data_IF_523499911252
#
_entry.id   IF_523499911252
#
_cell.length_a   1.000
_cell.length_b   1.000
_cell.length_c   1.000
_cell.angle_alpha   90.00
_cell.angle_beta   90.00
_cell.angle_gamma   90.00
#
_symmetry.space_group_name_H-M   'P 1'
#
loop_
_entity.id
_entity.type
_entity.pdbx_description
1 polymer ?
#
# COMPACT_ATOMS: atom_id res chain seq x y z
N UNK A 1 -26.64 -7.92 -80.16
CA UNK A 1 -25.51 -7.81 -78.78
C UNK A 1 -25.63 -7.02 -77.85
N UNK A 2 -26.68 -7.11 -76.70
CA UNK A 2 -26.65 -5.90 -76.21
C UNK A 2 -25.15 -6.32 -75.17
N UNK A 3 -24.40 -4.57 -74.61
CA UNK A 3 -23.49 -5.05 -73.67
C UNK A 3 -24.07 -4.54 -72.06
N UNK A 4 -24.30 -5.64 -71.70
CA UNK A 4 -24.51 -5.46 -69.60
C UNK A 4 -23.64 -4.53 -69.14
N UNK A 5 -23.97 -3.23 -68.75
CA UNK A 5 -23.73 -2.38 -67.74
C UNK A 5 -23.67 -2.46 -66.59
N UNK A 6 -22.82 -3.59 -65.93
CA UNK A 6 -23.07 -3.53 -64.20
C UNK A 6 -23.44 -2.06 -63.64
N UNK A 7 -24.13 -1.69 -62.68
CA UNK A 7 -23.75 -0.58 -61.74
C UNK A 7 -22.46 -0.61 -60.60
N UNK A 8 -21.24 -0.05 -60.59
CA UNK A 8 -20.49 0.11 -59.55
C UNK A 8 -20.91 0.54 -58.39
N UNK A 9 -21.40 -0.11 -57.21
CA UNK A 9 -21.86 0.30 -55.63
C UNK A 9 -20.79 1.64 -55.03
N UNK A 10 -20.61 2.36 -55.00
CA UNK A 10 -19.72 3.38 -54.45
C UNK A 10 -20.61 2.91 -52.79
N UNK A 11 -19.29 2.77 -52.46
CA UNK A 11 -19.36 2.62 -50.59
C UNK A 11 -19.39 3.88 -49.71
N UNK A 12 -20.63 3.66 -48.90
CA UNK A 12 -20.77 4.78 -48.12
C UNK A 12 -19.42 5.02 -47.41
N UNK A 13 -18.87 6.45 -47.03
CA UNK A 13 -18.07 6.44 -46.25
C UNK A 13 -18.12 5.95 -44.65
N UNK A 14 -17.08 5.75 -44.22
CA UNK A 14 -17.40 4.95 -42.51
C UNK A 14 -17.67 6.01 -41.94
N UNK A 15 -17.98 6.58 -41.09
CA UNK A 15 -18.45 7.45 -39.88
C UNK A 15 -16.99 7.86 -39.15
N UNK A 16 -16.59 9.06 -39.33
CA UNK A 16 -15.50 9.43 -38.53
C UNK A 16 -15.21 9.38 -37.17
N UNK A 17 -14.42 8.65 -36.80
CA UNK A 17 -14.27 8.15 -35.47
C UNK A 17 -14.05 9.94 -34.44
N UNK A 18 -15.57 9.87 -33.69
CA UNK A 18 -15.44 10.87 -32.56
C UNK A 18 -13.91 10.94 -32.18
N UNK A 19 -13.39 11.50 -31.97
CA UNK A 19 -11.85 11.78 -31.19
C UNK A 19 -12.49 12.03 -29.82
N UNK A 20 -12.18 11.47 -28.94
CA UNK A 20 -12.68 11.98 -27.31
C UNK A 20 -12.31 13.14 -26.83
N UNK A 21 -12.78 14.02 -26.32
CA UNK A 21 -11.86 15.16 -25.80
C UNK A 21 -11.45 14.69 -24.60
N UNK A 22 -9.91 15.69 -24.88
CA UNK A 22 -8.61 15.56 -24.14
C UNK A 22 -8.65 16.12 -22.96
N UNK A 23 -9.63 15.38 -22.11
CA UNK A 23 -9.78 15.82 -20.59
C UNK A 23 -9.33 14.17 -20.06
N UNK A 24 -8.77 14.79 -18.27
CA UNK A 24 -8.33 13.48 -17.85
C UNK A 24 -9.81 12.73 -17.42
N UNK A 25 -9.55 11.22 -17.65
CA UNK A 25 -10.82 10.59 -18.13
C UNK A 25 -11.20 10.62 -15.86
N UNK A 26 -9.93 10.24 -15.15
CA UNK A 26 -10.07 10.15 -13.94
C UNK A 26 -9.14 11.01 -13.19
N UNK A 27 -10.15 11.31 -11.36
CA UNK A 27 -9.17 11.84 -10.80
C UNK A 27 -7.66 11.94 -10.85
N UNK A 28 -6.56 12.97 -10.92
CA UNK A 28 -5.57 12.42 -11.00
C UNK A 28 -4.50 12.05 -9.82
N UNK A 29 -3.37 11.13 -10.01
CA UNK A 29 -2.95 11.11 -8.93
C UNK A 29 -2.33 12.28 -8.07
N UNK A 30 -2.44 11.75 -6.79
CA UNK A 30 -2.48 12.35 -5.88
C UNK A 30 -0.86 11.56 -4.96
N UNK A 31 0.04 12.64 -4.86
CA UNK A 31 0.95 12.52 -4.05
C UNK A 31 2.59 13.29 -4.71
N UNK A 32 3.39 13.25 -3.90
CA UNK A 32 4.78 13.25 -4.17
C UNK A 32 5.24 12.54 -5.25
N UNK A 33 6.36 13.65 -5.87
CA UNK A 33 7.45 12.63 -6.34
C UNK A 33 7.94 11.30 -5.37
N UNK A 34 8.23 9.99 -5.93
CA UNK A 34 9.08 9.26 -4.47
C UNK A 34 10.41 9.61 -4.17
N UNK A 35 11.20 10.00 -5.40
CA UNK A 35 13.15 10.88 -5.58
C UNK A 35 12.29 11.75 -4.40
N UNK A 36 11.58 13.10 -4.66
CA UNK A 36 11.91 14.09 -3.75
C UNK A 36 11.03 13.27 -2.21
N UNK A 37 10.16 12.20 -2.12
CA UNK A 37 10.00 12.26 -0.82
C UNK A 37 11.31 11.42 -0.28
N UNK A 38 11.87 10.74 -0.80
CA UNK A 38 13.23 9.77 0.01
C UNK A 38 14.19 11.12 -0.17
N UNK A 39 14.20 12.21 -0.83
CA UNK A 39 15.64 13.57 -0.54
C UNK A 39 14.77 14.18 0.85
N UNK A 40 13.61 14.14 1.18
CA UNK A 40 13.16 14.86 2.37
C UNK A 40 13.72 14.29 3.54
N UNK A 41 13.12 12.81 2.84
CA UNK A 41 12.90 12.03 4.22
C UNK A 41 14.53 11.88 4.60
N UNK A 42 15.65 11.84 3.78
CA UNK A 42 17.15 11.27 4.35
C UNK A 42 17.64 13.10 4.77
N UNK A 43 17.11 13.92 4.00
CA UNK A 43 17.27 15.42 4.55
C UNK A 43 17.38 15.67 6.01
N UNK A 44 15.75 15.03 6.31
CA UNK A 44 15.40 15.36 8.06
C UNK A 44 16.12 14.27 8.54
N UNK A 45 16.42 13.21 8.38
CA UNK A 45 17.17 12.21 8.98
C UNK A 45 18.60 12.45 9.03
N UNK A 46 19.19 13.05 8.76
CA UNK A 46 20.32 13.97 8.68
C UNK A 46 20.64 14.89 9.14
N UNK A 47 19.66 16.08 9.64
CA UNK A 47 19.70 17.21 9.53
C UNK A 47 19.91 17.36 11.14
N UNK A 48 19.64 16.84 12.19
CA UNK A 48 20.12 17.13 13.23
C UNK A 48 21.79 16.79 13.37
N UNK A 49 22.46 15.85 12.85
CA UNK A 49 24.01 15.84 12.43
C UNK A 49 24.57 16.83 11.88
N UNK A 50 23.89 17.11 10.82
CA UNK A 50 24.57 18.91 10.37
C UNK A 50 24.01 19.85 11.33
N UNK A 51 23.33 20.03 12.24
CA UNK A 51 22.81 20.84 12.69
C UNK A 51 24.22 21.02 13.82
N UNK A 52 23.87 19.48 14.46
CA UNK A 52 25.14 19.66 15.64
C UNK A 52 26.63 19.92 14.93
N UNK A 53 27.19 19.47 13.83
CA UNK A 53 28.43 19.35 13.79
C UNK A 53 28.41 21.12 12.97
N UNK A 54 27.69 22.07 13.22
CA UNK A 54 27.39 23.07 12.98
C UNK A 54 27.40 24.74 14.02
N UNK A 55 27.01 23.34 15.23
CA UNK A 55 27.58 24.47 16.50
C UNK A 55 28.88 24.63 16.99
N UNK A 56 28.95 25.85 18.12
CA UNK A 56 30.31 26.25 18.29
C UNK A 56 30.57 25.18 19.42
N UNK A 57 30.64 24.31 19.38
CA UNK A 57 31.14 23.36 20.55
C UNK A 57 32.06 22.85 20.37
N UNK A 58 33.12 22.32 21.47
CA UNK A 58 33.96 21.99 21.22
C UNK A 58 34.59 20.43 21.19
N UNK A 59 34.86 20.23 20.71
CA UNK A 59 34.83 18.79 19.83
C UNK A 59 35.45 17.63 21.01
N UNK A 60 34.40 16.61 20.58
CA UNK A 60 34.95 15.61 21.69
C UNK A 60 35.16 14.32 21.15
N UNK A 61 36.05 13.27 21.55
CA UNK A 61 36.64 12.26 20.87
C UNK A 61 36.03 12.15 20.08
N UNK A 62 36.54 11.01 18.82
CA UNK A 62 35.93 10.93 17.36
C UNK A 62 34.42 9.68 17.84
N UNK A 63 34.76 9.20 18.58
CA UNK A 63 33.36 7.81 19.10
C UNK A 63 32.76 8.38 19.63
N UNK A 64 32.79 9.61 20.39
CA UNK A 64 31.51 9.94 20.87
C UNK A 64 30.95 10.85 20.02
N UNK A 65 31.40 11.76 19.39
CA UNK A 65 30.55 12.28 18.26
C UNK A 65 30.30 11.18 17.38
N UNK A 66 30.41 9.87 16.78
CA UNK A 66 29.47 8.86 16.31
C UNK A 66 28.47 8.44 16.48
N UNK A 67 28.86 8.32 18.16
CA UNK A 67 27.64 7.51 19.14
C UNK A 67 26.23 8.86 18.88
N UNK A 68 26.86 10.14 19.20
CA UNK A 68 26.02 11.19 18.93
C UNK A 68 25.42 11.10 17.31
N UNK A 69 25.80 11.18 16.46
CA UNK A 69 25.20 11.02 15.47
C UNK A 69 24.38 9.85 14.73
N UNK A 70 24.96 8.70 15.55
CA UNK A 70 23.83 7.72 15.77
C UNK A 70 22.96 7.58 16.30
N UNK A 71 22.42 8.50 17.49
CA UNK A 71 21.31 8.63 18.80
C UNK A 71 20.61 9.82 17.89
N UNK A 72 21.28 10.96 17.22
CA UNK A 72 20.20 11.64 16.66
C UNK A 72 19.68 11.11 15.55
N UNK A 73 20.50 11.11 14.47
CA UNK A 73 19.77 10.42 13.52
C UNK A 73 18.68 9.34 13.47
N UNK A 74 19.05 8.28 14.81
CA UNK A 74 17.79 7.01 14.94
C UNK A 74 16.81 7.84 15.42
N UNK A 75 16.74 9.00 16.53
CA UNK A 75 15.59 9.98 16.87
C UNK A 75 14.94 10.42 15.66
N UNK A 76 15.45 11.09 14.72
CA UNK A 76 14.81 11.94 13.88
C UNK A 76 14.07 11.10 12.77
N UNK A 77 14.61 9.92 12.65
CA UNK A 77 13.93 8.29 11.76
C UNK A 77 13.26 8.15 12.64
N UNK A 78 12.64 7.62 13.82
CA UNK A 78 11.80 7.34 14.53
C UNK A 78 10.37 8.26 14.71
N UNK A 79 10.69 9.60 14.35
CA UNK A 79 9.73 10.77 14.37
C UNK A 79 8.97 10.52 13.07
N UNK A 80 10.41 10.41 12.05
CA UNK A 80 9.92 10.16 10.38
C UNK A 80 8.85 9.14 10.26
N UNK A 81 8.57 7.74 11.25
CA UNK A 81 7.75 7.04 10.90
C UNK A 81 6.90 6.55 11.30
N UNK A 82 6.41 7.62 12.31
CA UNK A 82 4.81 8.17 11.97
C UNK A 82 4.40 8.79 10.98
N UNK A 83 4.89 9.40 10.29
CA UNK A 83 4.33 10.11 8.77
C UNK A 83 4.28 8.90 8.09
N UNK A 84 5.15 7.60 7.31
CA UNK A 84 5.67 6.03 6.75
C UNK A 84 4.50 5.82 7.15
N UNK A 85 3.85 5.77 8.19
CA UNK A 85 2.98 4.72 8.75
C UNK A 85 1.44 4.74 7.85
N UNK A 86 1.38 5.06 7.02
CA UNK A 86 0.98 4.36 5.57
C UNK A 86 -0.38 5.25 5.13
N UNK A 87 -0.80 6.46 5.69
CA UNK A 87 -2.32 7.11 5.56
C UNK A 87 -2.44 8.34 4.86
N UNK A 88 -0.96 8.86 4.73
CA UNK A 88 -1.10 10.28 4.24
C UNK A 88 -0.72 10.16 2.51
N UNK A 89 -1.54 10.41 1.71
CA UNK A 89 -1.95 9.93 0.16
C UNK A 89 -0.76 10.87 0.09
N UNK A 90 -0.52 11.97 -0.24
CA UNK A 90 0.45 12.69 -0.11
C UNK A 90 1.82 12.30 -0.36
N UNK A 91 1.99 11.34 0.21
CA UNK A 91 3.59 10.54 0.73
C UNK A 91 3.34 9.24 -0.16
N UNK A 92 2.16 7.92 0.32
CA UNK A 92 2.08 6.52 -0.22
C UNK A 92 1.06 6.92 -1.33
N UNK A 93 0.60 7.89 -1.94
CA UNK A 93 -0.24 8.11 -3.43
C UNK A 93 0.39 7.90 -4.86
N UNK A 94 1.70 7.92 -5.22
CA UNK A 94 2.32 7.44 -6.10
C UNK A 94 3.24 6.46 -5.95
N UNK A 95 3.83 6.40 -4.47
CA UNK A 95 4.69 5.28 -4.23
C UNK A 95 4.32 3.98 -3.75
N UNK A 96 2.87 3.83 -3.54
CA UNK A 96 2.25 2.75 -3.13
C UNK A 96 2.47 2.02 -1.57
N UNK A 97 1.32 2.08 -0.97
CA UNK A 97 1.38 1.39 0.48
C UNK A 97 2.20 0.56 0.93
N UNK A 98 2.36 -0.50 -0.45
CA UNK A 98 3.05 -1.68 -0.38
C UNK A 98 4.79 -1.39 -0.04
N UNK A 99 4.98 -0.62 -0.85
CA UNK A 99 6.19 0.09 -0.88
C UNK A 99 6.70 0.97 0.18
N UNK A 100 6.37 1.69 0.69
CA UNK A 100 5.96 2.33 1.58
C UNK A 100 6.09 1.81 2.90
N UNK A 101 5.18 0.85 3.52
CA UNK A 101 5.42 -0.29 4.46
C UNK A 101 6.47 -1.11 4.83
N UNK A 102 6.92 -1.68 3.33
CA UNK A 102 8.62 -2.24 3.34
C UNK A 102 9.46 -1.27 3.66
N UNK A 103 9.17 0.02 2.94
CA UNK A 103 10.25 0.82 3.80
C UNK A 103 10.38 1.50 5.08
N UNK A 104 9.42 1.58 5.50
CA UNK A 104 8.89 1.47 7.42
C UNK A 104 9.68 0.61 7.47
N UNK A 105 9.23 -1.22 7.49
CA UNK A 105 10.24 -2.12 8.27
C UNK A 105 11.65 -2.34 7.72
N UNK A 106 12.40 -1.86 6.64
CA UNK A 106 13.54 -2.17 6.13
C UNK A 106 14.16 -0.78 7.24
N UNK A 107 13.56 0.42 7.38
CA UNK A 107 14.10 1.49 8.30
C UNK A 107 14.19 1.45 9.71
N UNK A 108 13.07 0.75 10.11
CA UNK A 108 12.44 0.57 11.25
C UNK A 108 13.72 -0.74 12.07
N UNK A 109 14.33 -1.63 11.13
CA UNK A 109 15.19 -2.70 11.86
C UNK A 109 16.72 -1.85 11.70
N UNK A 110 17.11 -0.60 10.87
CA UNK A 110 18.37 -0.17 11.09
C UNK A 110 18.29 0.87 12.15
N UNK A 111 17.55 1.61 12.24
CA UNK A 111 17.19 2.29 13.92
C UNK A 111 17.17 1.46 14.90
N UNK A 112 16.68 0.33 15.14
CA UNK A 112 16.86 -0.91 16.12
C UNK A 112 18.45 -1.02 16.17
N UNK A 113 18.75 -1.25 15.50
CA UNK A 113 20.44 -1.60 15.40
C UNK A 113 20.85 -0.49 15.21
N UNK A 114 20.84 0.61 14.99
CA UNK A 114 21.52 2.24 15.55
C UNK A 114 21.61 2.15 17.10
N UNK A 115 20.07 2.13 17.42
CA UNK A 115 20.19 2.21 19.16
C UNK A 115 20.95 1.02 19.92
N UNK A 116 20.49 0.19 19.38
CA UNK A 116 21.14 -1.16 20.11
C UNK A 116 23.05 -0.85 20.33
N UNK A 117 23.53 -0.65 19.10
CA UNK A 117 24.65 -0.44 19.13
C UNK A 117 25.17 1.01 19.88
N UNK A 118 24.48 2.32 19.61
CA UNK A 118 24.95 3.27 20.53
C UNK A 118 25.71 3.81 21.45
N UNK A 119 24.76 3.14 22.57
CA UNK A 119 25.32 3.28 23.64
C UNK A 119 27.01 2.74 23.95
N UNK A 120 27.20 1.76 23.01
CA UNK A 120 28.48 0.94 23.24
C UNK A 120 29.43 1.51 22.63
N UNK A 121 29.08 2.36 21.37
CA UNK A 121 30.23 3.17 20.68
C UNK A 121 30.99 4.39 21.32
N UNK A 122 30.03 5.02 22.53
CA UNK A 122 30.78 5.36 23.13
C UNK A 122 31.80 4.93 24.33
N UNK A 123 32.09 4.12 24.45
CA UNK A 123 33.13 3.07 24.82
C UNK A 123 34.19 2.46 23.65
N UNK A 124 34.50 3.12 22.63
CA UNK A 124 35.08 2.46 21.69
C UNK A 124 36.48 3.76 21.53
N UNK A 125 37.64 3.68 21.27
CA UNK A 125 38.24 1.95 21.03
C UNK A 125 38.41 1.50 22.10
N UNK A 126 38.16 0.49 22.57
CA UNK A 126 38.67 -0.48 23.34
C UNK A 126 38.62 0.06 24.74
N UNK A 127 37.91 0.27 25.25
CA UNK A 127 38.21 1.05 26.83
C UNK A 127 37.44 -0.12 27.15
N UNK A 128 37.80 -0.80 28.31
CA UNK A 128 37.16 -2.00 29.24
C UNK A 128 36.06 -1.14 29.99
N UNK A 129 35.34 0.26 29.70
CA UNK A 129 34.30 0.93 30.23
C UNK A 129 33.31 0.71 29.36
N UNK A 130 32.17 0.21 29.92
CA UNK A 130 30.85 0.16 29.20
C UNK A 130 29.48 0.56 29.64
N UNK A 131 28.76 0.77 28.87
CA UNK A 131 27.29 1.94 29.27
C UNK A 131 26.75 2.15 30.59
N UNK A 132 26.95 0.83 31.51
CA UNK A 132 26.57 1.22 32.89
C UNK A 132 27.82 1.51 33.98
N UNK A 133 29.22 2.04 33.43
CA UNK A 133 30.42 2.63 34.28
C UNK A 133 29.75 4.07 34.85
N UNK A 134 29.90 4.17 36.02
CA UNK A 134 29.36 5.32 36.30
C UNK A 134 30.38 6.25 35.99
N UNK A 135 31.85 5.95 35.57
CA UNK A 135 33.12 7.11 35.51
C UNK A 135 32.78 7.56 33.88
N UNK A 136 32.30 6.87 32.87
CA UNK A 136 31.69 6.82 31.94
C UNK A 136 30.61 7.79 31.76
N UNK A 137 29.89 7.95 32.37
CA UNK A 137 28.06 8.50 32.82
C UNK A 137 28.59 9.76 32.87
N UNK A 138 29.31 10.02 33.89
CA UNK A 138 29.97 11.35 34.39
C UNK A 138 31.09 11.93 33.61
N UNK A 139 31.86 11.38 33.11
CA UNK A 139 32.34 12.12 31.74
C UNK A 139 31.85 12.55 30.89
N UNK A 140 30.33 11.56 30.29
CA UNK A 140 29.53 12.36 29.68
C UNK A 140 28.37 13.26 30.30
N UNK A 141 28.49 13.62 31.26
CA UNK A 141 27.53 14.64 31.89
C UNK A 141 26.16 14.22 32.43
N UNK A 142 25.94 12.56 31.99
CA UNK A 142 24.53 11.99 32.45
C UNK A 142 23.90 11.85 34.04
N UNK A 143 22.91 12.11 34.18
CA UNK A 143 22.40 12.14 35.24
C UNK A 143 21.27 10.59 35.19
N UNK A 144 20.87 9.97 36.94
CA UNK A 144 20.25 8.81 36.58
C UNK A 144 18.88 9.06 35.78
N UNK A 145 18.35 10.06 35.67
CA UNK A 145 17.31 9.89 35.35
C UNK A 145 17.04 9.73 33.41
N UNK A 146 18.19 10.34 33.19
CA UNK A 146 18.66 10.48 31.49
C UNK A 146 19.45 9.12 31.28
N UNK A 147 19.87 8.57 32.01
CA UNK A 147 19.95 7.31 31.68
C UNK A 147 19.78 6.10 31.98
N UNK A 148 18.10 5.93 32.75
CA UNK A 148 17.12 5.38 33.51
C UNK A 148 16.23 5.42 32.10
N UNK A 149 15.76 6.68 31.51
CA UNK A 149 14.88 6.94 30.59
C UNK A 149 15.46 6.08 29.10
N UNK A 150 16.67 6.25 29.03
CA UNK A 150 17.26 5.42 28.02
C UNK A 150 17.34 4.19 27.89
N UNK A 151 18.08 3.39 28.85
CA UNK A 151 18.22 1.66 29.22
C UNK A 151 16.45 1.24 29.17
N UNK A 152 15.22 2.08 29.40
CA UNK A 152 14.14 1.65 29.41
C UNK A 152 13.63 1.89 28.03
N UNK A 153 13.48 3.08 27.10
CA UNK A 153 13.64 2.87 25.79
C UNK A 153 14.39 1.91 25.07
N UNK A 154 15.27 1.67 25.23
CA UNK A 154 16.05 0.82 24.67
C UNK A 154 15.86 -0.84 24.91
N UNK A 155 15.65 -0.92 26.23
CA UNK A 155 14.63 -2.70 26.40
C UNK A 155 13.26 -2.44 25.35
N UNK A 156 12.40 -1.13 25.72
CA UNK A 156 11.23 -1.65 25.02
C UNK A 156 11.01 -1.63 23.45
N UNK A 157 12.31 -0.46 22.69
CA UNK A 157 12.33 -1.05 21.54
C UNK A 157 12.40 -2.37 20.54
N UNK A 158 13.74 -3.21 21.35
CA UNK A 158 13.48 -4.49 21.48
C UNK A 158 12.50 -5.53 21.12
N UNK A 159 11.36 -5.00 22.35
CA UNK A 159 10.05 -5.93 23.17
C UNK A 159 9.60 -5.65 21.70
N UNK A 160 9.93 -4.12 21.20
CA UNK A 160 8.77 -3.66 19.99
C UNK A 160 8.59 -4.47 18.85
N UNK A 161 10.35 -4.27 18.70
CA UNK A 161 10.75 -5.23 17.30
C UNK A 161 10.34 -6.72 17.20
N UNK A 162 10.64 -7.22 18.34
CA UNK A 162 10.85 -8.70 18.50
C UNK A 162 9.04 -9.30 18.28
N UNK A 163 8.27 -8.01 18.98
CA UNK A 163 6.50 -8.79 18.88
C UNK A 163 6.65 -8.38 17.27
N UNK A 164 6.87 -7.41 16.42
CA UNK A 164 6.35 -7.17 15.21
C UNK A 164 7.00 -7.97 14.05
N UNK A 165 8.26 -8.97 14.02
CA UNK A 165 9.34 -9.87 13.52
C UNK A 165 7.88 -11.10 13.87
N UNK A 166 7.27 -11.70 15.16
CA UNK A 166 7.30 -12.81 15.62
C UNK A 166 5.60 -12.34 15.07
N UNK A 167 4.91 -11.47 15.15
CA UNK A 167 3.32 -11.24 15.21
C UNK A 167 2.69 -12.64 15.28
N UNK A 168 2.86 -13.31 13.76
CA UNK A 168 2.54 -14.59 13.81
C UNK A 168 2.17 -15.58 14.40
N UNK A 169 3.21 -15.42 15.65
CA UNK A 169 3.38 -16.44 16.93
C UNK A 169 2.24 -15.69 17.71
N UNK A 170 2.38 -14.62 18.38
CA UNK A 170 1.52 -14.22 18.99
C UNK A 170 0.23 -14.65 19.11
N UNK A 171 -0.67 -15.01 20.02
CA UNK A 171 -2.07 -15.62 20.11
C UNK A 171 -2.94 -14.11 20.11
N UNK A 172 -2.53 -13.09 19.71
CA UNK A 172 -3.57 -11.81 19.37
C UNK A 172 -4.05 -11.57 18.31
N UNK A 173 -4.67 -10.87 17.88
CA UNK A 173 -5.52 -10.79 16.63
C UNK A 173 -4.40 -9.31 16.33
N UNK A 174 -4.74 -9.23 14.86
CA UNK A 174 -3.80 -8.30 13.95
C UNK A 174 -4.10 -6.77 15.11
N UNK A 175 -5.17 -6.51 14.71
CA UNK A 175 -5.53 -4.99 15.15
C UNK A 175 -5.28 -4.81 17.40
N UNK A 176 -5.02 -6.18 17.28
CA UNK A 176 -5.17 -5.66 19.02
C UNK A 176 -3.34 -5.50 18.98
N UNK A 177 -2.37 -6.51 18.03
CA UNK A 177 -1.29 -6.23 18.12
C UNK A 177 -1.14 -4.66 17.66
N UNK A 178 -1.63 -4.14 16.71
CA UNK A 178 -1.49 -3.24 15.42
C UNK A 178 -1.50 -2.01 16.79
N UNK A 179 -2.17 -1.89 17.88
CA UNK A 179 -2.91 -0.74 19.02
C UNK A 179 -1.64 -0.50 19.83
N UNK A 180 -1.24 -2.25 20.56
CA UNK A 180 -0.30 -2.54 21.69
C UNK A 180 0.86 -2.01 20.86
N UNK A 181 1.20 -2.05 19.13
CA UNK A 181 2.69 -1.44 18.38
C UNK A 181 2.64 -0.07 18.61
N UNK A 182 1.78 0.17 18.31
CA UNK A 182 1.24 1.94 18.35
C UNK A 182 1.23 3.00 19.87
N UNK A 183 0.79 2.19 20.89
CA UNK A 183 0.90 2.78 21.89
C UNK A 183 2.52 2.57 22.41
N UNK A 184 2.86 1.52 22.20
CA UNK A 184 4.44 1.18 22.15
C UNK A 184 5.63 2.25 21.51
N UNK A 185 5.56 2.89 20.26
CA UNK A 185 6.04 3.65 19.38
C UNK A 185 6.08 4.99 20.27
N UNK A 186 4.72 5.38 20.50
CA UNK A 186 4.82 6.53 21.06
C UNK A 186 5.34 6.69 22.44
N UNK A 187 5.22 5.23 23.67
CA UNK A 187 5.92 5.50 24.62
C UNK A 187 7.38 5.61 24.43
N UNK A 188 8.19 4.47 23.60
CA UNK A 188 9.66 4.73 23.04
C UNK A 188 10.06 5.61 22.69
N UNK A 189 9.31 6.90 22.12
CA UNK A 189 9.28 8.01 21.38
C UNK A 189 9.28 9.31 22.30
N UNK A 190 8.62 9.10 23.19
CA UNK A 190 8.53 9.79 24.47
C UNK A 190 9.57 9.76 25.57
N UNK A 191 10.01 8.40 25.42
CA UNK A 191 10.99 8.22 26.56
C UNK A 191 12.56 8.79 25.94
N UNK A 192 12.81 8.11 24.55
CA UNK A 192 13.99 8.55 23.88
C UNK A 192 14.08 10.09 23.93
N UNK A 193 12.85 11.12 23.20
CA UNK A 193 12.49 12.14 23.89
C UNK A 193 13.20 12.85 25.04
N UNK A 194 12.96 12.52 25.70
CA UNK A 194 13.13 12.73 27.48
C UNK A 194 14.77 12.31 27.34
N UNK A 195 15.26 11.25 27.19
CA UNK A 195 16.36 10.72 26.93
C UNK A 195 17.38 12.35 26.39
N UNK A 196 17.01 12.53 24.84
CA UNK A 196 17.68 13.33 24.14
C UNK A 196 17.84 14.93 24.86
N UNK A 197 17.00 15.22 25.13
CA UNK A 197 16.94 16.13 26.24
C UNK A 197 17.39 16.04 27.34
N UNK A 198 17.72 15.32 28.22
CA UNK A 198 18.25 14.83 29.39
C UNK A 198 19.57 14.58 29.47
N UNK A 199 20.26 13.73 28.75
CA UNK A 199 21.42 13.75 28.23
C UNK A 199 22.00 14.38 27.26
N UNK A 200 21.64 15.15 26.78
CA UNK A 200 21.81 16.08 25.17
C UNK A 200 22.97 16.91 25.07
N UNK A 201 23.61 17.15 24.82
CA UNK A 201 24.81 18.13 24.83
C UNK A 201 24.23 19.03 23.64
N UNK A 202 23.98 18.45 22.56
CA UNK A 202 23.47 18.74 21.21
C UNK A 202 21.72 18.95 21.22
N UNK A 203 21.21 18.31 22.11
CA UNK A 203 19.67 18.64 22.31
C UNK A 203 18.94 19.43 22.84
N UNK A 204 20.33 20.04 23.65
CA UNK A 204 19.72 20.75 24.57
C UNK A 204 19.60 22.22 23.97
N UNK A 205 20.84 22.64 22.56
CA UNK A 205 20.58 23.80 21.84
C UNK A 205 19.62 24.79 21.38
N UNK A 206 19.03 25.37 21.60
CA UNK A 206 17.99 26.28 21.22
C UNK A 206 17.52 25.64 19.69
N UNK A 207 18.45 26.00 18.63
CA UNK A 207 18.38 25.78 17.22
C UNK A 207 17.68 23.90 16.84
N UNK A 208 18.18 22.92 17.89
CA UNK A 208 17.80 21.90 18.02
C UNK A 208 16.53 21.23 18.77
N UNK A 209 16.50 21.91 20.19
CA UNK A 209 15.09 21.93 20.48
C UNK A 209 13.95 22.72 19.88
N UNK A 210 14.66 23.18 18.75
CA UNK A 210 13.03 23.92 17.64
C UNK A 210 13.24 22.77 16.46
N UNK A 211 14.17 22.54 16.00
CA UNK A 211 14.05 20.95 15.24
C UNK A 211 13.21 19.97 16.01
N UNK A 212 13.80 19.20 16.81
CA UNK A 212 12.97 18.48 17.78
C UNK A 212 11.30 18.68 17.93
N UNK A 213 10.88 19.82 17.98
CA UNK A 213 9.56 20.47 18.44
C UNK A 213 9.10 20.09 17.23
N UNK A 214 9.42 20.30 15.95
CA UNK A 214 8.90 20.61 14.87
C UNK A 214 8.35 19.05 14.66
N UNK A 215 9.47 17.91 14.72
CA UNK A 215 9.62 16.60 14.29
C UNK A 215 8.67 16.09 15.47
N UNK A 216 8.22 16.26 16.29
CA UNK A 216 7.45 15.63 17.43
C UNK A 216 6.23 16.11 17.47
N UNK A 217 5.70 17.59 16.98
CA UNK A 217 4.70 17.74 16.37
C UNK A 217 3.99 17.58 15.09
N UNK A 218 4.96 17.23 14.22
CA UNK A 218 4.35 16.38 13.21
C UNK A 218 3.78 14.88 13.66
N UNK A 219 4.80 14.08 14.11
CA UNK A 219 4.52 13.13 14.41
C UNK A 219 3.31 12.99 15.26
N UNK A 220 2.68 13.65 16.69
CA UNK A 220 1.85 14.13 17.09
C UNK A 220 0.47 14.45 16.07
N UNK A 221 0.69 15.17 15.22
CA UNK A 221 -0.74 15.78 13.79
C UNK A 221 -0.75 14.03 13.22
N UNK A 222 0.34 13.59 13.11
CA UNK A 222 0.29 12.36 12.40
C UNK A 222 -1.07 11.42 12.87
N UNK A 223 -0.48 11.42 14.49
CA UNK A 223 -1.38 10.46 15.09
C UNK A 223 -2.90 11.37 15.14
N UNK A 224 -3.22 12.37 15.56
CA UNK A 224 -4.36 13.13 15.60
C UNK A 224 -5.52 12.65 14.18
N UNK A 225 -4.38 13.23 13.22
CA UNK A 225 -5.11 12.80 12.16
C UNK A 225 -5.25 11.26 11.48
N UNK A 226 -4.79 10.18 11.87
CA UNK A 226 -5.22 8.62 11.75
C UNK A 226 -6.30 8.89 12.65
N UNK A 227 -6.11 9.09 14.07
CA UNK A 227 -7.17 8.12 14.82
C UNK A 227 -8.20 8.89 15.54
N UNK A 228 -8.31 10.47 14.97
CA UNK A 228 -9.35 11.22 15.35
C UNK A 228 -10.07 11.95 14.37
N UNK A 229 -8.92 12.52 13.31
CA UNK A 229 -9.70 13.54 11.94
C UNK A 229 -10.53 12.71 10.96
N UNK A 230 -9.43 11.52 10.58
CA UNK A 230 -10.00 10.52 9.43
C UNK A 230 -11.04 9.71 10.72
N UNK A 231 -11.32 9.20 11.11
CA UNK A 231 -13.04 8.70 12.07
C UNK A 231 -13.87 9.63 11.86
N UNK A 232 -13.50 10.76 12.12
CA UNK A 232 -14.76 12.05 12.19
C UNK A 232 -15.05 12.57 10.71
N UNK A 233 -14.17 12.27 10.07
CA UNK A 233 -14.63 12.51 8.32
C UNK A 233 -15.15 11.48 7.76
N UNK A 234 -14.97 10.21 8.38
CA UNK A 234 -15.63 8.82 7.86
C UNK A 234 -16.77 8.46 8.42
N UNK A 235 -17.11 9.47 9.57
CA UNK A 235 -18.46 9.51 10.17
C UNK A 235 -19.90 10.74 9.42
N UNK A 236 -19.17 11.34 8.68
CA UNK A 236 -19.85 12.79 7.95
C UNK A 236 -19.98 12.13 6.33
N UNK A 237 -19.14 11.03 5.90
CA UNK A 237 -19.80 10.56 4.33
C UNK A 237 -19.83 8.81 5.28
N UNK A 238 -21.07 8.39 5.77
CA UNK A 238 -21.64 7.03 5.98
C UNK A 238 -21.83 6.54 4.82
N UNK A 239 -21.44 4.95 5.06
CA UNK A 239 -22.04 4.15 3.92
C UNK A 239 -23.34 3.21 3.96
N UNK A 240 -23.61 2.43 3.58
CA UNK A 240 -25.12 1.30 4.06
C UNK A 240 -24.64 0.23 3.38
N UNK A 241 -24.57 -1.25 3.76
CA UNK A 241 -24.31 -2.44 2.61
C UNK A 241 -25.68 -2.25 1.79
N UNK A 242 -25.59 -2.28 0.04
CA UNK A 242 -26.87 -2.34 -0.64
C UNK A 242 -27.26 -3.70 -0.46
N UNK A 243 -26.04 -4.63 -0.70
CA UNK A 243 -26.40 -6.36 -0.52
C UNK A 243 -25.01 -6.96 -0.83
N UNK A 244 -24.78 -8.18 -0.42
CA UNK A 244 -23.80 -8.88 -0.60
C UNK A 244 -24.42 -10.41 -1.22
N UNK A 245 -23.72 -10.39 -2.76
CA UNK A 245 -24.16 -11.41 -3.43
C UNK A 245 -22.94 -12.60 -3.96
N UNK A 246 -23.07 -13.91 -4.08
CA UNK A 246 -22.39 -14.79 -4.05
C UNK A 246 -21.90 -14.70 -5.98
N UNK A 247 -20.38 -14.12 -5.88
CA UNK A 247 -19.74 -14.36 -7.33
C UNK A 247 -18.83 -15.63 -8.04
N UNK A 248 -18.70 -16.67 -6.53
CA UNK A 248 -17.19 -17.64 -6.98
C UNK A 248 -17.88 -18.66 -5.53
N UNK A 249 -17.66 -20.03 -5.88
CA UNK A 249 -17.89 -21.00 -4.86
C UNK A 249 -17.48 -20.26 -2.92
N UNK A 250 -16.41 -19.43 -3.30
CA UNK A 250 -16.07 -19.00 -1.65
C UNK A 250 -15.46 -17.78 -1.48
N UNK A 251 -16.06 -16.80 -2.57
CA UNK A 251 -15.89 -15.27 -3.32
C UNK A 251 -17.76 -14.51 -3.48
N UNK A 252 -17.99 -13.53 -2.87
CA UNK A 252 -18.65 -12.73 -2.74
C UNK A 252 -18.62 -11.10 -3.49
N UNK A 253 -19.15 -10.12 -3.91
CA UNK A 253 -19.47 -9.26 -3.84
C UNK A 253 -20.32 -8.21 -3.19
N UNK A 254 -19.34 -7.87 -2.18
CA UNK A 254 -19.89 -6.78 -1.33
C UNK A 254 -20.09 -4.83 -2.27
N UNK A 255 -21.35 -4.72 -1.77
CA UNK A 255 -22.27 -3.73 -2.50
C UNK A 255 -22.21 -2.89 -1.21
N UNK A 256 -21.39 -1.28 -1.49
CA UNK A 256 -21.58 -0.74 -0.13
C UNK A 256 -22.23 0.87 -1.33
N UNK A 257 -23.38 1.25 -0.78
CA UNK A 257 -23.95 2.76 -1.24
C UNK A 257 -23.91 4.25 0.29
N UNK A 258 -23.46 5.01 -0.56
CA UNK A 258 -23.08 6.09 -0.02
C UNK A 258 -24.85 6.54 1.07
N UNK A 259 -24.83 6.63 1.97
CA UNK A 259 -26.00 7.30 2.71
C UNK A 259 -26.33 8.60 2.12
N UNK A 260 -28.01 8.78 1.61
CA UNK A 260 -28.70 10.25 1.55
C UNK A 260 -28.15 11.34 1.93
N UNK A 261 -28.50 12.54 1.40
CA UNK A 261 -28.25 13.82 1.76
C UNK A 261 -27.32 14.23 1.16
N UNK A 262 -26.23 14.87 1.66
CA UNK A 262 -25.22 15.36 1.08
C UNK A 262 -23.95 13.73 0.89
N UNK A 263 -24.11 12.83 0.47
CA UNK A 263 -23.89 11.74 0.55
C UNK A 263 -23.11 11.30 -0.59
N UNK A 264 -23.87 11.71 -1.54
CA UNK A 264 -23.50 11.50 -2.96
C UNK A 264 -22.39 12.96 -3.60
N UNK A 265 -22.10 13.55 -3.32
CA UNK A 265 -21.35 14.22 -3.20
C UNK A 265 -19.90 14.34 -2.42
N UNK A 266 -20.19 13.58 -1.28
CA UNK A 266 -19.05 12.92 -0.20
C UNK A 266 -19.05 11.48 -0.74
N UNK A 267 -19.32 11.18 -1.90
CA UNK A 267 -19.10 9.79 -2.66
C UNK A 267 -17.43 9.54 -2.70
N UNK A 268 -16.54 8.03 -2.32
CA UNK A 268 -15.40 8.79 -2.93
C UNK A 268 -14.88 7.94 -3.86
N UNK A 269 -14.09 9.09 -4.00
CA UNK A 269 -13.75 9.46 -5.54
C UNK A 269 -12.27 8.90 -5.88
N UNK A 270 -12.56 7.74 -7.12
CA UNK A 270 -11.10 6.99 -6.98
C UNK A 270 -10.85 6.48 -8.33
N UNK A 271 -9.71 6.56 -8.65
CA UNK A 271 -9.63 5.65 -9.90
C UNK A 271 -9.66 3.99 -10.08
N UNK A 272 -10.06 3.38 -11.52
CA UNK A 272 -9.85 2.24 -11.29
C UNK A 272 -8.94 1.54 -10.67
N UNK A 273 -9.11 0.37 -10.09
CA UNK A 273 -7.53 -0.66 -9.33
C UNK A 273 -7.44 -0.28 -7.99
N UNK A 274 -7.92 0.80 -7.57
CA UNK A 274 -7.16 1.26 -6.44
C UNK A 274 -8.15 0.67 -5.21
N UNK A 275 -7.95 0.55 -4.14
CA UNK A 275 -8.62 -0.17 -2.61
C UNK A 275 -9.20 0.68 -1.68
N UNK A 276 -10.09 0.68 -0.80
CA UNK A 276 -10.58 1.00 0.42
C UNK A 276 -9.92 0.03 1.84
N UNK A 277 -9.89 1.05 2.64
CA UNK A 277 -10.06 0.37 4.24
C UNK A 277 -11.59 0.15 4.77
N UNK A 278 -12.30 -0.94 4.64
CA UNK A 278 -13.74 -0.94 4.83
C UNK A 278 -13.63 -1.00 6.27
N UNK A 279 -14.59 -0.49 7.11
CA UNK A 279 -15.44 -0.67 8.28
C UNK A 279 -16.85 -0.92 8.06
N UNK A 280 -17.61 -2.12 8.55
CA UNK A 280 -18.80 -3.04 8.42
C UNK A 280 -19.37 -3.10 9.68
N UNK A 281 -20.58 -2.81 10.16
CA UNK A 281 -21.21 -3.17 11.50
C UNK A 281 -20.57 -2.67 12.50
N UNK A 282 -19.60 -1.05 12.41
CA UNK A 282 -19.22 -1.02 13.71
C UNK A 282 -19.04 0.52 13.29
N UNK A 283 -18.54 1.39 14.89
CA UNK A 283 -18.20 2.90 15.29
C UNK A 283 -16.68 3.25 13.97
N UNK A 284 -16.66 4.13 13.10
CA UNK A 284 -16.03 4.70 12.70
C UNK A 284 -14.36 4.65 13.23
N UNK A 285 -14.60 4.86 14.51
CA UNK A 285 -12.70 4.93 15.50
C UNK A 285 -12.84 3.72 15.81
N UNK A 286 -13.10 2.53 15.71
CA UNK A 286 -13.03 1.14 15.68
C UNK A 286 -11.62 1.02 15.05
N UNK A 287 -10.83 0.27 15.56
CA UNK A 287 -9.42 -0.14 15.01
C UNK A 287 -9.36 -1.32 13.84
N UNK A 288 -10.51 -2.03 13.91
CA UNK A 288 -11.07 -3.04 12.52
C UNK A 288 -11.15 -2.33 11.55
N UNK A 289 -10.74 -3.03 11.02
CA UNK A 289 -10.63 -2.36 8.97
C UNK A 289 -9.93 -3.55 8.30
N UNK A 290 -10.41 -3.70 6.99
CA UNK A 290 -10.39 -4.45 6.23
C UNK A 290 -9.87 -3.95 4.63
N UNK A 291 -8.73 -4.04 4.13
CA UNK A 291 -8.50 -3.11 2.97
C UNK A 291 -9.12 -4.57 1.63
N UNK A 292 -9.75 -3.74 1.06
CA UNK A 292 -10.17 -4.36 -0.01
C UNK A 292 -10.11 -3.42 -1.67
N UNK A 293 -9.47 -4.20 -2.74
CA UNK A 293 -10.04 -3.76 -3.79
C UNK A 293 -11.17 -3.36 -4.19
N UNK A 294 -11.33 -1.97 -4.92
CA UNK A 294 -12.50 -1.40 -5.40
C UNK A 294 -12.71 -2.15 -6.68
N UNK A 295 -13.85 -3.01 -6.91
CA UNK A 295 -13.84 -3.77 -7.67
C UNK A 295 -15.26 -3.23 -9.26
N UNK A 296 -16.23 -2.35 -8.66
CA UNK A 296 -16.93 -1.37 -9.62
C UNK A 296 -15.96 -0.54 -10.20
N UNK A 297 -16.55 0.01 -11.47
CA UNK A 297 -16.14 1.14 -11.83
C UNK A 297 -16.42 2.67 -11.52
N UNK A 298 -15.44 3.63 -11.49
CA UNK A 298 -15.88 5.10 -10.75
C UNK A 298 -17.34 5.55 -11.17
N UNK A 299 -17.45 5.47 -12.39
CA UNK A 299 -19.01 6.05 -13.49
C UNK A 299 -19.44 5.16 -12.46
N UNK A 300 -19.90 4.19 -11.78
CA UNK A 300 -21.12 3.66 -10.91
C UNK A 300 -20.52 4.35 -8.82
N UNK A 301 -20.36 5.00 -8.94
CA UNK A 301 -20.53 5.95 -7.75
C UNK A 301 -22.13 6.22 -8.19
N UNK A 302 -22.41 6.67 -6.73
CA UNK A 302 -22.13 6.54 -5.77
C UNK A 302 -22.13 4.98 -4.93
N UNK A 303 -22.63 4.02 -5.77
CA UNK A 303 -22.33 2.54 -5.43
C UNK A 303 -20.89 2.05 -5.25
N UNK A 304 -20.00 1.49 -4.48
CA UNK A 304 -18.91 0.70 -4.89
C UNK A 304 -19.37 -0.73 -4.39
N UNK A 305 -18.50 -1.39 -5.16
CA UNK A 305 -18.13 -2.81 -4.74
C UNK A 305 -16.90 -3.42 -4.71
N UNK A 306 -16.73 -4.21 -3.85
CA UNK A 306 -15.51 -5.27 -3.22
C UNK A 306 -15.93 -6.67 -3.62
N UNK A 307 -14.76 -7.10 -4.53
CA UNK A 307 -15.04 -8.62 -4.61
C UNK A 307 -14.06 -9.36 -3.55
N UNK A 308 -14.59 -9.94 -2.66
CA UNK A 308 -13.94 -10.65 -1.05
C UNK A 308 -14.04 -12.08 -1.26
N UNK A 309 -12.90 -12.64 -1.11
CA UNK A 309 -13.09 -14.17 -0.68
C UNK A 309 -12.96 -14.29 0.86
N UNK A 310 -13.40 -15.93 0.71
CA UNK A 310 -13.28 -15.99 2.41
C UNK A 310 -12.18 -16.49 2.31
N UNK A 311 -11.59 -16.16 3.84
CA UNK A 311 -10.52 -16.49 4.32
C UNK A 311 -9.84 -15.75 5.96
N UNK A 312 -10.68 -16.02 6.71
CA UNK A 312 -10.46 -15.52 8.35
C UNK A 312 -11.32 -15.12 8.84
N UNK A 313 -11.82 -14.73 10.09
CA UNK A 313 -12.31 -14.56 10.80
C UNK A 313 -13.37 -13.46 10.36
N UNK A 314 -13.47 -12.72 9.53
CA UNK A 314 -14.26 -11.30 9.00
C UNK A 314 -14.62 -12.34 7.27
N UNK A 315 -14.17 -12.30 6.82
CA UNK A 315 -14.54 -12.72 5.58
C UNK A 315 -15.08 -13.69 5.27
N UNK A 316 -14.57 -14.69 6.22
CA UNK A 316 -15.61 -16.06 6.09
C UNK A 316 -17.16 -15.87 6.25
N UNK A 317 -17.38 -15.07 6.79
CA UNK A 317 -19.09 -14.11 7.33
C UNK A 317 -19.64 -13.02 6.68
N UNK A 318 -18.48 -13.01 5.61
CA UNK A 318 -18.98 -11.96 4.88
C UNK A 318 -20.64 -12.11 4.28
N UNK A 319 -20.81 -13.38 4.05
CA UNK A 319 -22.20 -13.65 3.16
C UNK A 319 -23.68 -13.19 4.12
N UNK A 320 -23.30 -13.77 5.55
CA UNK A 320 -24.10 -12.79 6.79
C UNK A 320 -24.62 -11.38 6.77
N UNK A 321 -23.76 -11.09 6.14
CA UNK A 321 -24.17 -9.34 5.95
C UNK A 321 -25.38 -9.12 5.57
N UNK A 322 -25.96 -7.93 6.51
CA UNK A 322 -27.15 -7.51 6.18
C UNK A 322 -27.70 -6.52 5.16
N UNK A 323 -27.88 -6.30 4.33
CA UNK A 323 -28.61 -4.88 3.95
C UNK A 323 -28.66 -3.65 4.85
N UNK A 324 -28.23 -2.43 4.82
CA UNK A 324 -28.78 -1.31 5.51
C UNK A 324 -27.65 -1.31 6.75
N UNK A 325 -26.63 -2.54 6.79
CA UNK A 325 -25.88 -1.92 7.74
C UNK A 325 -24.88 -1.45 7.85
N UNK A 326 -24.52 -0.63 8.29
CA UNK A 326 -23.63 0.86 8.22
C UNK A 326 -22.24 0.25 7.77
N UNK A 327 -21.58 1.25 7.07
CA UNK A 327 -20.26 0.61 6.41
C UNK A 327 -19.31 2.54 6.15
N UNK A 328 -18.07 2.49 6.46
CA UNK A 328 -17.26 3.40 6.55
C UNK A 328 -16.01 3.03 6.05
N UNK A 329 -15.63 3.95 4.89
CA UNK A 329 -14.74 3.85 3.79
C UNK A 329 -13.17 4.82 4.11
N UNK A 330 -12.36 4.63 4.29
CA UNK A 330 -11.18 5.00 4.15
C UNK A 330 -10.09 5.02 3.20
N UNK A 331 -10.13 6.09 2.00
CA UNK A 331 -9.41 5.73 0.77
C UNK A 331 -9.39 7.04 -0.35
N UNK A 332 -9.58 6.90 -1.25
CA UNK A 332 -8.49 5.41 -1.93
C UNK A 332 -7.38 5.23 -2.01
N UNK A 333 -7.07 4.22 -1.96
CA UNK A 333 -5.47 4.19 -2.15
C UNK A 333 -4.76 2.70 -3.15
N UNK A 334 -3.85 2.94 -3.34
CA UNK A 334 -2.93 1.76 -4.23
C UNK A 334 -2.71 2.44 -5.66
N UNK A 335 -2.12 2.15 -6.17
CA UNK A 335 -0.78 2.65 -7.42
C UNK A 335 -1.63 1.37 -8.85
N UNK A 336 -2.49 0.90 -8.23
CA UNK A 336 -3.08 -0.54 -9.23
C UNK A 336 -3.90 0.17 -10.29
N UNK A 337 -3.38 1.43 -11.02
CA UNK A 337 -4.11 2.23 -12.17
C UNK A 337 -3.64 2.29 -13.45
N UNK A 338 -4.70 1.76 -14.20
CA UNK A 338 -4.73 2.04 -15.59
C UNK A 338 -3.71 3.26 -16.52
N UNK A 339 -2.86 2.81 -17.61
CA UNK A 339 -2.58 4.21 -18.14
C UNK A 339 -3.77 4.50 -18.59
N UNK A 340 -3.63 6.00 -19.05
CA UNK A 340 -4.82 6.61 -19.67
C UNK A 340 -4.55 6.44 -21.51
N UNK A 341 -3.26 6.69 -21.60
CA UNK A 341 -2.71 5.46 -23.32
C UNK A 341 -3.36 4.72 -23.11
N UNK A 342 -3.88 4.77 -24.65
CA UNK A 342 -4.51 3.16 -24.77
C UNK A 342 -3.13 2.35 -25.18
N UNK A 343 -2.50 1.79 -24.33
CA UNK A 343 -1.49 0.99 -24.15
C UNK A 343 -2.04 -0.42 -24.40
N UNK A 344 -1.60 -1.44 -25.23
CA UNK A 344 -1.76 -3.13 -25.07
C UNK A 344 -1.40 -3.18 -23.74
N UNK A 345 -2.45 -3.96 -22.89
CA UNK A 345 -2.58 -4.07 -21.68
C UNK A 345 -2.17 -5.73 -21.44
N UNK A 346 -2.03 -5.95 -19.93
CA UNK A 346 -1.59 -7.61 -19.78
C UNK A 346 -2.32 -7.69 -18.61
N UNK A 347 -2.80 -8.77 -18.25
CA UNK A 347 -3.40 -8.87 -16.76
C UNK A 347 -3.26 -9.92 -16.21
N UNK A 348 -2.76 -10.71 -15.25
CA UNK A 348 -2.17 -11.72 -14.80
C UNK A 348 -3.06 -11.70 -13.41
N UNK A 349 -4.10 -12.34 -13.27
CA UNK A 349 -5.03 -12.88 -12.09
C UNK A 349 -4.61 -13.98 -11.41
N UNK A 350 -4.41 -14.16 -10.41
CA UNK A 350 -5.16 -15.38 -9.30
C UNK A 350 -6.51 -15.56 -8.15
N UNK A 351 -6.87 -16.03 -8.32
CA UNK A 351 -8.41 -16.34 -7.58
C UNK A 351 -8.54 -14.85 -7.29
N UNK A 352 -8.81 -14.00 -6.01
CA UNK A 352 -9.43 -12.72 -5.60
C UNK A 352 -8.69 -11.90 -6.11
N UNK A 353 -7.73 -11.50 -6.90
CA UNK A 353 -6.72 -10.78 -7.40
C UNK A 353 -7.80 -10.11 -8.54
N UNK A 354 -8.55 -10.88 -9.12
CA UNK A 354 -9.18 -10.58 -10.49
C UNK A 354 -10.13 -9.13 -10.00
N UNK A 355 -10.23 -8.90 -8.63
CA UNK A 355 -10.75 -7.78 -8.13
C UNK A 355 -10.69 -6.36 -8.60
N UNK A 356 -9.42 -5.95 -8.65
CA UNK A 356 -8.82 -4.72 -9.08
C UNK A 356 -9.12 -4.20 -10.57
N UNK A 357 -8.47 -6.03 -11.09
CA UNK A 357 -8.73 -5.95 -12.65
C UNK A 357 -10.19 -5.56 -13.50
N UNK A 358 -11.44 -6.56 -12.29
CA UNK A 358 -12.78 -6.05 -12.85
C UNK A 358 -12.87 -4.54 -12.66
N UNK A 359 -12.64 -4.06 -11.70
CA UNK A 359 -12.71 -2.31 -11.91
C UNK A 359 -12.29 -1.92 -13.17
N UNK A 360 -11.09 -1.85 -13.81
CA UNK A 360 -10.42 -1.57 -14.96
C UNK A 360 -11.23 -1.97 -16.17
N UNK A 361 -11.70 -3.33 -15.94
CA UNK A 361 -12.60 -3.51 -17.61
C UNK A 361 -13.33 -3.21 -17.18
N UNK A 362 -14.59 -3.11 -16.22
CA UNK A 362 -15.68 -2.10 -15.95
C UNK A 362 -15.59 -0.78 -16.59
N UNK A 363 -14.74 -0.08 -16.14
CA UNK A 363 -14.25 1.38 -16.58
C UNK A 363 -14.32 1.29 -18.16
N UNK A 364 -13.08 0.29 -18.72
CA UNK A 364 -13.18 0.41 -20.04
C UNK A 364 -14.11 0.12 -20.89
N UNK A 365 -15.38 -0.58 -20.42
CA UNK A 365 -16.17 -1.03 -21.11
C UNK A 365 -17.16 0.01 -21.36
N UNK A 366 -17.46 1.09 -19.94
CA UNK A 366 -18.16 2.39 -20.06
C UNK A 366 -17.87 3.30 -20.82
N UNK A 367 -16.29 3.06 -20.84
CA UNK A 367 -15.76 4.43 -21.76
C UNK A 367 -15.89 3.97 -23.05
N UNK A 368 -15.90 2.89 -23.77
CA UNK A 368 -15.47 2.58 -25.05
C UNK A 368 -14.36 2.48 -25.48
N UNK A 369 -13.52 2.04 -24.54
CA UNK A 369 -12.32 1.94 -24.88
C UNK A 369 -11.56 0.49 -25.56
N UNK A 370 -10.44 0.74 -26.59
CA UNK A 370 -10.33 -0.29 -27.53
C UNK A 370 -8.88 -0.73 -27.86
N UNK A 371 -8.04 -0.71 -26.21
CA UNK A 371 -6.78 -1.00 -26.62
C UNK A 371 -6.99 -2.35 -26.25
N UNK A 372 -6.18 -3.14 -27.27
CA UNK A 372 -5.67 -4.60 -26.64
C UNK A 372 -5.10 -4.89 -25.69
N UNK A 373 -6.43 -6.34 -24.85
CA UNK A 373 -6.08 -6.56 -23.44
C UNK A 373 -6.20 -7.95 -23.63
N UNK A 374 -5.41 -8.30 -23.07
CA UNK A 374 -5.60 -10.32 -22.55
C UNK A 374 -4.83 -10.36 -20.74
N UNK A 375 -6.32 -10.64 -20.60
CA UNK A 375 -6.21 -11.59 -19.54
C UNK A 375 -6.19 -12.96 -19.37
N UNK A 376 -4.99 -13.12 -17.85
CA UNK A 376 -4.66 -15.03 -17.89
C UNK A 376 -5.34 -15.12 -16.22
N UNK A 377 -6.30 -15.55 -16.09
CA UNK A 377 -7.18 -15.78 -14.37
C UNK A 377 -6.93 -17.17 -14.77
N UNK A 378 -5.91 -16.97 -13.45
CA UNK A 378 -5.77 -18.59 -12.68
C UNK A 378 -6.37 -18.55 -11.28
N UNK A 379 -7.30 -20.27 -11.42
CA UNK A 379 -8.16 -20.44 -10.20
C UNK A 379 -7.75 -21.99 -9.93
N UNK A 380 -8.49 -22.12 -9.28
CA UNK A 380 -8.43 -24.01 -8.33
C UNK A 380 -9.23 -24.67 -8.92
N UNK A 381 -10.48 -24.40 -9.23
CA UNK A 381 -11.21 -24.65 -10.34
C UNK A 381 -12.37 -24.13 -11.06
N UNK A 382 -13.01 -24.48 -11.74
CA UNK A 382 -13.88 -23.60 -12.22
C UNK A 382 -15.23 -22.53 -11.57
N UNK A 383 -15.23 -23.30 -10.48
CA UNK A 383 -16.32 -22.50 -9.69
C UNK A 383 -15.38 -21.94 -8.74
N UNK A 384 -14.62 -21.69 -8.48
CA UNK A 384 -13.70 -20.62 -8.03
C UNK A 384 -13.56 -19.34 -9.01
N UNK A 385 -13.68 -19.30 -10.35
CA UNK A 385 -13.56 -18.49 -11.00
C UNK A 385 -14.39 -17.36 -10.95
N UNK A 386 -14.35 -16.17 -9.98
CA UNK A 386 -14.90 -14.81 -9.67
C UNK A 386 -16.14 -14.43 -11.26
N UNK A 387 -17.02 -13.69 -10.89
CA UNK A 387 -17.58 -13.12 -11.90
C UNK A 387 -17.52 -13.68 -13.48
N UNK A 388 -17.39 -14.96 -13.94
CA UNK A 388 -17.22 -15.44 -14.88
C UNK A 388 -18.28 -15.06 -16.27
N UNK A 389 -19.37 -15.34 -16.01
CA UNK A 389 -20.27 -14.61 -17.04
C UNK A 389 -19.79 -13.49 -17.24
N UNK A 390 -19.81 -12.71 -16.30
CA UNK A 390 -19.59 -11.08 -16.47
C UNK A 390 -18.14 -11.03 -17.52
N UNK A 391 -16.97 -11.60 -16.86
CA UNK A 391 -16.07 -11.66 -17.86
C UNK A 391 -15.95 -11.58 -19.14
N UNK A 392 -17.06 -13.09 -19.67
CA UNK A 392 -17.36 -13.22 -20.70
C UNK A 392 -17.85 -12.75 -21.63
N UNK A 393 -19.16 -11.50 -21.17
CA UNK A 393 -19.82 -10.71 -21.63
C UNK A 393 -18.95 -9.06 -21.70
N UNK A 394 -17.88 -9.20 -20.96
CA UNK A 394 -16.73 -8.14 -21.00
C UNK A 394 -15.99 -8.06 -22.57
N UNK A 395 -16.07 -9.74 -22.35
CA UNK A 395 -14.75 -10.24 -23.65
C UNK A 395 -15.51 -9.71 -25.05
N UNK A 396 -17.20 -9.75 -25.20
CA UNK A 396 -17.89 -9.33 -26.30
C UNK A 396 -17.83 -8.16 -26.18
N UNK A 397 -17.45 -7.23 -25.76
CA UNK A 397 -17.54 -5.80 -25.46
C UNK A 397 -16.37 -5.51 -25.91
N UNK A 398 -15.06 -5.70 -25.31
CA UNK A 398 -13.65 -5.19 -25.52
C UNK A 398 -12.73 -5.78 -26.01
N UNK A 399 -11.88 -5.28 -26.83
CA UNK A 399 -11.12 -5.85 -27.36
C UNK A 399 -9.99 -6.97 -26.75
N UNK A 400 -10.63 -8.24 -25.88
CA UNK A 400 -10.14 -8.80 -24.87
C UNK A 400 -9.90 -9.94 -25.00
N UNK A 401 -8.86 -10.49 -25.30
CA UNK A 401 -8.71 -12.51 -24.68
C UNK A 401 -8.83 -12.64 -23.40
N UNK A 402 -9.46 -13.77 -23.44
CA UNK A 402 -9.70 -14.11 -21.78
C UNK A 402 -8.92 -15.65 -21.82
N UNK A 403 -8.65 -16.12 -20.94
CA UNK A 403 -7.39 -16.99 -20.56
C UNK A 403 -7.75 -17.77 -19.26
N UNK A 404 -8.28 -18.12 -19.00
CA UNK A 404 -8.72 -19.20 -17.92
C UNK A 404 -7.15 -20.20 -17.57
N UNK A 405 -7.08 -20.19 -16.34
CA UNK A 405 -6.04 -21.65 -15.83
C UNK A 405 -6.34 -22.20 -14.74
N UNK A 406 -6.77 -23.33 -14.82
CA UNK A 406 -7.71 -24.09 -13.86
C UNK A 406 -6.38 -25.23 -12.76
N UNK A 407 -5.78 -25.41 -11.92
CA UNK A 407 -4.95 -26.35 -11.00
C UNK A 407 -5.72 -27.90 -11.53
N UNK A 408 -7.38 -27.64 -11.22
CA UNK A 408 -7.70 -29.11 -11.45
C UNK A 408 -9.38 -28.67 -12.36
N UNK A 409 -8.93 -28.64 -13.53
CA UNK A 409 -9.85 -28.47 -14.21
C UNK A 409 -10.72 -29.66 -14.28
N UNK A 410 -12.30 -29.35 -14.57
CA UNK A 410 -13.24 -30.57 -14.96
C UNK A 410 -13.10 -31.15 -16.45
N UNK A 411 -13.79 -32.47 -16.13
CA UNK A 411 -13.71 -33.22 -17.60
C UNK A 411 -14.17 -32.54 -18.70
N UNK A 412 -13.21 -32.65 -19.72
CA UNK A 412 -13.35 -32.21 -21.03
C UNK A 412 -12.43 -30.83 -21.27
N UNK A 413 -12.20 -30.14 -20.22
CA UNK A 413 -11.49 -28.43 -20.50
C UNK A 413 -10.46 -28.55 -21.27
N UNK A 414 -10.67 -27.19 -22.58
CA UNK A 414 -9.76 -26.92 -23.70
C UNK A 414 -8.97 -26.00 -22.87
N UNK A 415 -9.35 -25.96 -22.35
CA UNK A 415 -8.23 -24.57 -21.84
C UNK A 415 -6.53 -25.04 -21.04
N UNK A 416 -6.12 -24.17 -20.53
CA UNK A 416 -4.97 -24.21 -19.75
C UNK A 416 -5.00 -25.02 -18.06
N UNK A 417 -4.30 -25.54 -17.75
CA UNK A 417 -4.04 -26.77 -16.63
C UNK A 417 -3.11 -26.40 -15.87
N UNK A 418 -3.12 -26.08 -14.35
CA UNK A 418 -1.96 -26.18 -13.48
C UNK A 418 -1.58 -24.94 -13.42
N UNK A 419 -0.79 -24.73 -13.14
CA UNK A 419 -0.44 -23.27 -12.25
C UNK A 419 -0.09 -22.30 -13.51
N UNK A 420 0.01 -20.86 -13.26
CA UNK A 420 0.84 -20.07 -14.35
C UNK A 420 2.06 -20.07 -14.78
N UNK A 421 2.13 -20.84 -15.44
CA UNK A 421 4.12 -20.95 -15.26
C UNK A 421 4.55 -20.07 -17.31
N UNK A 422 5.81 -20.00 -17.04
CA UNK A 422 6.17 -19.12 -17.75
C UNK A 422 6.13 -19.89 -19.69
N UNK A 423 5.56 -21.14 -19.80
CA UNK A 423 5.07 -22.04 -20.73
C UNK A 423 3.78 -21.32 -20.74
N UNK A 424 3.06 -21.13 -19.78
CA UNK A 424 1.34 -20.61 -19.50
C UNK A 424 1.20 -19.22 -20.44
N UNK A 425 2.67 -18.34 -20.05
CA UNK A 425 2.26 -17.37 -20.33
C UNK A 425 3.10 -16.96 -21.49
N UNK A 426 4.02 -17.56 -22.26
CA UNK A 426 4.53 -17.61 -23.51
C UNK A 426 3.56 -18.05 -24.59
N UNK A 427 1.99 -18.49 -24.35
CA UNK A 427 1.30 -19.15 -25.43
C UNK A 427 0.11 -18.17 -25.12
N UNK A 428 -0.11 -17.53 -24.27
CA UNK A 428 -1.45 -16.36 -23.72
C UNK A 428 -1.12 -15.20 -24.33
N UNK A 429 0.28 -15.01 -24.07
CA UNK A 429 0.74 -13.15 -24.59
C UNK A 429 1.25 -13.32 -25.68
N UNK A 430 0.61 -11.98 -26.13
CA UNK A 430 1.10 -11.52 -27.67
C UNK A 430 2.73 -11.38 -28.04
N UNK A 431 3.49 -12.24 -29.06
CA UNK A 431 4.36 -12.60 -29.30
C UNK A 431 5.00 -11.22 -29.87
N UNK A 432 4.47 -10.33 -30.41
CA UNK A 432 5.07 -9.41 -30.72
C UNK A 432 4.07 -7.64 -29.85
N UNK A 433 5.52 -6.96 -29.63
CA UNK A 433 4.82 -5.67 -28.60
C UNK A 433 4.73 -5.94 -26.90
N UNK A 434 5.82 -7.24 -26.74
CA UNK A 434 5.74 -7.27 -25.12
C UNK A 434 6.56 -6.42 -24.27
N UNK A 435 7.67 -5.34 -24.82
CA UNK A 435 8.31 -4.69 -24.16
C UNK A 435 7.41 -3.38 -24.16
N UNK A 436 6.40 -3.47 -24.94
CA UNK A 436 5.23 -1.78 -24.68
C UNK A 436 4.16 -1.80 -24.21
N UNK A 437 3.99 -3.18 -23.80
CA UNK A 437 2.96 -3.47 -23.09
C UNK A 437 3.19 -3.22 -21.74
N UNK A 438 1.45 -2.95 -21.30
CA UNK A 438 1.54 -2.74 -19.73
C UNK A 438 1.27 -3.77 -18.80
N UNK A 439 1.94 -4.21 -18.08
CA UNK A 439 1.23 -5.61 -17.36
C UNK A 439 1.04 -5.28 -15.67
N UNK A 440 -0.09 -6.02 -15.49
CA UNK A 440 -0.88 -5.92 -14.31
C UNK A 440 -1.18 -6.98 -13.32
N UNK A 441 -0.51 -7.15 -12.07
CA UNK A 441 0.22 -8.51 -11.38
C UNK A 441 -0.79 -8.89 -10.65
N UNK A 442 -1.99 -9.08 -9.47
CA UNK A 442 -2.40 -9.16 -8.80
C UNK A 442 -3.07 -10.95 -8.06
N UNK A 443 -2.56 -11.41 -6.64
CA UNK A 443 -2.93 -12.51 -6.60
C UNK A 443 -2.18 -12.73 -5.27
N UNK A 444 -1.97 -14.03 -4.98
CA UNK A 444 -1.00 -14.98 -4.45
C UNK A 444 0.31 -14.37 -4.40
N UNK A 445 1.09 -14.41 -3.05
CA UNK A 445 2.31 -13.40 -3.45
C UNK A 445 3.42 -14.45 -4.52
N UNK A 446 3.43 -15.51 -4.36
CA UNK A 446 4.06 -16.55 -4.78
C UNK A 446 4.01 -16.80 -6.58
N UNK A 447 3.02 -16.26 -6.55
CA UNK A 447 2.44 -16.28 -8.20
C UNK A 447 2.48 -14.53 -8.55
N UNK A 448 3.05 -14.02 -8.03
CA UNK A 448 3.26 -12.22 -8.32
C UNK A 448 5.04 -12.06 -8.65
N UNK A 449 5.64 -12.76 -7.98
CA UNK A 449 7.02 -13.19 -7.46
C UNK A 449 7.09 -13.95 -8.89
N UNK A 450 6.72 -14.94 -9.24
CA UNK A 450 7.08 -16.56 -10.18
C UNK A 450 6.41 -15.38 -11.63
N UNK A 451 5.65 -14.61 -11.40
CA UNK A 451 5.02 -13.94 -12.71
C UNK A 451 6.11 -12.81 -12.99
N UNK A 452 6.16 -12.01 -12.34
CA UNK A 452 7.10 -10.81 -12.38
C UNK A 452 8.69 -11.52 -12.88
N UNK A 453 8.87 -12.55 -12.41
CA UNK A 453 10.93 -13.30 -12.92
C UNK A 453 9.93 -13.69 -14.24
N UNK A 454 9.40 -14.14 -14.68
CA UNK A 454 9.34 -15.08 -16.18
C UNK A 454 8.74 -13.86 -16.96
N UNK A 455 8.21 -12.49 -16.50
CA UNK A 455 8.10 -11.77 -17.12
C UNK A 455 9.12 -11.07 -17.91
N UNK A 456 9.91 -10.49 -16.97
CA UNK A 456 11.76 -9.81 -16.85
C UNK A 456 12.53 -10.53 -17.47
N UNK A 457 12.54 -12.08 -17.39
CA UNK A 457 13.45 -12.97 -18.12
C UNK A 457 12.70 -13.46 -19.21
N UNK A 458 11.71 -12.93 -19.82
CA UNK A 458 10.93 -12.54 -21.45
C UNK A 458 10.97 -11.42 -21.89
N UNK A 459 12.06 -10.55 -21.64
CA UNK A 459 12.89 -9.05 -21.90
C UNK A 459 11.60 -7.85 -21.56
N UNK A 460 11.10 -7.79 -20.57
CA UNK A 460 9.89 -6.82 -20.27
C UNK A 460 10.24 -6.10 -19.18
N UNK A 461 10.54 -4.54 -19.73
CA UNK A 461 11.48 -3.73 -18.44
C UNK A 461 10.45 -3.50 -17.48
N UNK A 462 10.70 -3.86 -16.50
CA UNK A 462 10.38 -3.34 -15.18
C UNK A 462 9.61 -2.52 -14.42
N UNK A 463 9.54 -1.36 -15.09
CA UNK A 463 8.77 0.08 -15.00
C UNK A 463 7.49 -0.12 -15.90
N UNK A 464 7.46 -1.21 -16.94
CA UNK A 464 6.17 -2.05 -17.21
C UNK A 464 5.17 -2.72 -16.85
N UNK A 465 5.91 -3.19 -15.69
CA UNK A 465 5.50 -4.40 -14.56
C UNK A 465 4.28 -3.58 -13.41
N UNK A 466 3.58 -4.05 -13.12
CA UNK A 466 2.70 -3.18 -11.85
C UNK A 466 2.20 -4.36 -11.24
N UNK A 467 2.85 -4.34 -9.50
CA UNK A 467 2.08 -5.98 -8.73
C UNK A 467 1.30 -5.11 -7.76
N UNK A 468 0.40 -5.46 -7.49
CA UNK A 468 -0.28 -5.00 -6.08
C UNK A 468 -0.15 -6.70 -4.90
N UNK A 469 0.48 -6.61 -3.84
CA UNK A 469 0.56 -7.91 -3.08
C UNK A 469 -0.47 -7.63 -1.72
N UNK A 470 -1.65 -8.57 -1.19
CA UNK A 470 -1.96 -8.01 0.06
C UNK A 470 -1.60 -8.96 1.01
N UNK A 471 -0.42 -9.11 1.10
CA UNK A 471 0.07 -9.57 2.09
C UNK A 471 0.17 -8.84 3.35
N UNK A 472 -1.37 -8.66 3.99
CA UNK A 472 -1.35 -7.54 5.07
C UNK A 472 -1.55 -8.22 6.31
N UNK A 473 -1.68 -10.11 6.12
CA UNK A 473 -2.00 -10.95 7.35
C UNK A 473 -0.70 -11.45 8.04
#
# INVERSE_FOLDING_TARGET
MPVDTHPTTEAAPTPAAKTAPAGHRWPPRVGLHPGLVLAIYLALALAPVAIAAALPLEPRPFWDEVASAIGLSAFAIMCLEFMLSGRYRTVSGRIGIDLTMRFHQLVAHSVVAFMLIHPFVYSTPMGYEVPWDTGQQMRLGLDTWSIATGAVAWGLIVVLVVTAIGRRLLPYTYETWRGAHAIGAVAVTGLVAHHAFAAGRYSAEPVMIVFWAVLLTLAGLTLLYVYVIRPIQQQRAPYAVAGVTPVAADTWELRLKAKDGDGAHNALKFQPGQFAWVKIGQHPFRVREHPFSISTAPEQTPEIGFTIRENGDFTDRIGEIQPGTPAYLDGPHGNFVPDEQQVPTVYVAGGVGIAPILSHLRAFATEGDRRAITLVYGNRTLEHVASKDELEALAGRLNLRLRFVLQTPPEGWDGHSGMITRAVLDDCLPREGRAEARYFICGPGPMIDATDRNLRDSGVPAHRIISEKFDYN
#
